data_IF_677111997402
#
_entry.id   IF_677111997402
#
_cell.length_a   1.000
_cell.length_b   1.000
_cell.length_c   1.000
_cell.angle_alpha   90.00
_cell.angle_beta   90.00
_cell.angle_gamma   90.00
#
_symmetry.space_group_name_H-M   'P 1'
#
loop_
_entity.id
_entity.type
_entity.pdbx_description
1 polymer ?
#
# COMPACT_ATOMS: atom_id res chain seq x y z
N UNK A 1 -22.17 53.79 -0.95
CA UNK A 1 -21.89 53.24 0.27
C UNK A 1 -22.49 51.87 0.09
N UNK A 2 -23.87 51.30 -0.09
CA UNK A 2 -24.15 50.14 -0.80
C UNK A 2 -23.68 49.30 -1.73
N UNK A 3 -23.32 49.38 -2.74
CA UNK A 3 -22.60 49.27 -3.71
C UNK A 3 -21.36 48.51 -2.67
N UNK A 4 -20.07 49.27 -1.88
CA UNK A 4 -18.94 49.10 -1.81
C UNK A 4 -19.65 47.69 -0.81
N UNK A 5 -20.68 47.83 0.38
CA UNK A 5 -20.70 46.69 1.06
C UNK A 5 -21.36 45.78 0.42
N UNK A 6 -21.94 45.15 -0.47
CA UNK A 6 -22.48 44.29 -1.63
C UNK A 6 -20.92 43.56 -2.38
N UNK A 7 -19.99 44.26 -2.19
CA UNK A 7 -18.86 43.69 -3.08
C UNK A 7 -17.96 42.88 -1.44
N UNK A 8 -17.82 43.62 -0.65
CA UNK A 8 -17.30 43.06 0.77
C UNK A 8 -17.70 41.80 1.50
N UNK A 9 -19.21 41.73 1.38
CA UNK A 9 -20.51 40.24 1.52
C UNK A 9 -19.71 40.02 0.29
N UNK A 10 -19.66 40.00 -0.68
CA UNK A 10 -19.47 38.80 -1.71
C UNK A 10 -18.55 38.21 -1.79
N UNK A 11 -17.47 39.22 -1.72
CA UNK A 11 -15.61 38.85 -1.04
C UNK A 11 -16.05 37.90 -0.25
N UNK A 12 -16.56 38.10 1.19
CA UNK A 12 -16.46 37.44 2.63
C UNK A 12 -16.87 35.80 2.08
N UNK A 13 -17.97 35.93 1.44
CA UNK A 13 -18.40 34.57 0.70
C UNK A 13 -17.64 33.91 0.14
N UNK A 14 -16.77 34.32 -1.13
CA UNK A 14 -15.83 33.83 -1.92
C UNK A 14 -15.22 33.33 -1.04
N UNK A 15 -14.35 33.91 0.06
CA UNK A 15 -13.03 33.33 0.77
C UNK A 15 -13.74 32.53 1.72
N UNK A 16 -15.18 32.44 2.67
CA UNK A 16 -15.33 31.06 2.91
C UNK A 16 -15.78 29.63 2.37
N UNK A 17 -15.94 30.11 0.97
CA UNK A 17 -16.25 28.74 0.40
C UNK A 17 -14.42 28.40 -0.53
N UNK A 18 -13.59 28.87 -0.55
CA UNK A 18 -12.38 28.69 -0.76
C UNK A 18 -11.82 27.71 0.59
N UNK A 19 -12.11 28.47 1.80
CA UNK A 19 -11.35 27.74 3.07
C UNK A 19 -11.61 26.10 3.12
N UNK A 20 -13.78 26.50 2.78
CA UNK A 20 -14.19 25.38 2.70
C UNK A 20 -14.06 24.21 1.76
N UNK A 21 -13.44 24.54 0.64
CA UNK A 21 -12.83 23.52 -0.37
C UNK A 21 -11.55 22.96 0.13
N UNK A 22 -10.86 23.74 0.41
CA UNK A 22 -9.32 22.98 1.15
C UNK A 22 -9.28 22.28 1.91
N UNK A 23 -10.29 22.41 3.07
CA UNK A 23 -10.39 21.36 4.32
C UNK A 23 -11.32 20.40 3.93
N UNK A 24 -11.96 20.06 2.94
CA UNK A 24 -12.34 19.15 2.65
C UNK A 24 -11.28 17.81 1.68
N UNK A 25 -10.12 18.66 0.53
CA UNK A 25 -9.39 17.77 0.08
C UNK A 25 -8.36 17.20 1.51
N UNK A 26 -8.54 17.86 2.57
CA UNK A 26 -7.37 17.62 3.52
C UNK A 26 -8.02 16.39 4.45
N UNK A 27 -9.52 16.52 3.90
CA UNK A 27 -9.81 15.36 5.49
C UNK A 27 -10.17 13.95 4.20
N UNK A 28 -10.18 14.06 3.36
CA UNK A 28 -9.65 13.02 2.23
C UNK A 28 -8.23 12.31 2.70
N UNK A 29 -7.44 12.78 3.57
CA UNK A 29 -6.24 12.68 3.45
C UNK A 29 -5.75 11.89 5.33
N UNK A 30 -7.24 11.70 5.48
CA UNK A 30 -6.85 11.09 7.26
C UNK A 30 -7.04 9.89 7.51
N UNK A 31 -6.73 8.82 8.54
CA UNK A 31 -7.32 7.10 8.44
C UNK A 31 -8.14 7.49 9.25
N UNK A 32 -9.25 7.32 8.80
CA UNK A 32 -10.85 7.56 9.62
C UNK A 32 -11.10 6.08 9.31
N UNK A 33 -11.46 5.28 8.28
CA UNK A 33 -12.19 3.79 8.99
C UNK A 33 -10.95 2.78 8.30
N UNK A 34 -10.30 1.61 8.92
CA UNK A 34 -10.06 0.24 8.92
C UNK A 34 -10.95 -0.68 9.12
N UNK A 35 -11.02 -1.34 7.94
CA UNK A 35 -11.26 -2.35 7.74
C UNK A 35 -10.90 -3.55 8.08
N UNK A 36 -11.33 -4.51 9.32
CA UNK A 36 -10.60 -5.69 9.78
C UNK A 36 -11.09 -7.10 8.84
N UNK A 37 -10.46 -7.97 8.34
CA UNK A 37 -10.83 -9.02 8.02
C UNK A 37 -10.31 -10.89 8.92
N UNK A 38 -11.09 -10.82 9.65
CA UNK A 38 -10.70 -12.14 9.88
C UNK A 38 -10.88 -13.31 9.02
N UNK A 39 -9.73 -13.95 8.60
CA UNK A 39 -9.91 -15.26 8.01
C UNK A 39 -10.77 -16.41 7.84
N UNK A 40 -11.13 -16.72 6.97
CA UNK A 40 -12.06 -17.95 7.11
C UNK A 40 -13.28 -17.98 7.78
N UNK A 41 -13.93 -18.74 8.49
CA UNK A 41 -15.19 -18.82 9.07
C UNK A 41 -16.23 -19.72 8.52
N UNK A 42 -16.98 -20.44 9.68
CA UNK A 42 -18.19 -21.16 9.18
C UNK A 42 -17.82 -22.14 8.56
N UNK A 43 -18.34 -22.91 7.62
CA UNK A 43 -17.63 -23.88 6.59
C UNK A 43 -16.54 -23.98 6.86
N UNK A 44 -15.45 -22.68 6.47
CA UNK A 44 -14.00 -22.70 6.50
C UNK A 44 -13.35 -22.34 7.28
N UNK A 45 -12.86 -23.67 7.91
CA UNK A 45 -11.60 -24.07 9.08
C UNK A 45 -10.24 -22.66 9.10
N UNK A 46 -9.89 -22.70 7.95
CA UNK A 46 -8.57 -22.50 7.29
C UNK A 46 -7.55 -23.56 8.16
N UNK A 47 -6.88 -23.64 8.61
CA UNK A 47 -5.65 -24.43 8.79
C UNK A 47 -5.62 -24.70 10.51
N UNK A 48 -5.31 -25.76 10.75
CA UNK A 48 -5.81 -26.84 11.81
C UNK A 48 -4.72 -27.23 12.19
N UNK A 49 -4.71 -26.88 13.99
CA UNK A 49 -3.83 -27.90 14.76
C UNK A 49 -4.31 -28.70 16.02
N UNK A 50 -3.93 -28.94 16.82
CA UNK A 50 -4.15 -29.52 17.71
C UNK A 50 -5.01 -28.68 19.10
N UNK A 51 -4.23 -27.92 18.80
CA UNK A 51 -5.01 -26.56 19.97
C UNK A 51 -6.00 -25.87 18.89
N UNK A 52 -6.52 -25.81 18.09
CA UNK A 52 -7.47 -25.45 17.47
C UNK A 52 -7.71 -24.71 16.26
N UNK A 53 -8.70 -23.97 15.88
CA UNK A 53 -8.90 -23.96 14.07
C UNK A 53 -8.48 -22.40 13.60
N UNK A 54 -7.68 -21.73 12.71
CA UNK A 54 -7.09 -21.13 12.33
C UNK A 54 -8.39 -19.92 12.28
N UNK A 55 -9.53 -20.21 11.66
CA UNK A 55 -10.88 -19.42 11.97
C UNK A 55 -11.53 -18.61 13.13
N UNK A 56 -11.34 -19.26 14.08
CA UNK A 56 -11.34 -19.07 15.72
C UNK A 56 -10.15 -18.38 16.27
N UNK A 57 -8.68 -18.55 16.11
CA UNK A 57 -7.49 -17.68 16.35
C UNK A 57 -7.59 -16.62 15.74
N UNK A 58 -8.20 -16.36 14.61
CA UNK A 58 -7.80 -15.13 13.62
C UNK A 58 -9.29 -13.83 13.96
N UNK A 59 -9.94 -14.51 14.64
CA UNK A 59 -11.51 -13.59 14.89
C UNK A 59 -11.16 -13.26 16.06
N UNK A 60 -10.37 -13.92 17.10
CA UNK A 60 -9.94 -13.59 18.13
C UNK A 60 -8.96 -12.29 18.35
N UNK A 61 -8.08 -12.54 17.58
CA UNK A 61 -7.02 -11.47 17.48
C UNK A 61 -7.77 -10.15 16.56
N UNK A 62 -8.45 -10.39 15.74
CA UNK A 62 -9.41 -9.00 14.97
C UNK A 62 -10.53 -8.62 15.61
N UNK A 63 -10.89 -9.10 16.70
CA UNK A 63 -11.50 -8.39 17.36
C UNK A 63 -10.57 -7.66 18.48
N UNK A 64 -9.98 -8.51 18.92
CA UNK A 64 -8.53 -7.60 20.30
C UNK A 64 -8.24 -6.30 19.66
N UNK A 65 -7.81 -6.50 17.92
CA UNK A 65 -7.19 -5.20 17.53
C UNK A 65 -8.22 -3.91 17.13
N UNK A 66 -9.89 -4.55 16.63
CA UNK A 66 -10.13 -3.56 16.99
C UNK A 66 -10.97 -2.46 18.07
N UNK A 67 -10.99 -3.73 19.24
CA UNK A 67 -10.65 -3.11 20.44
C UNK A 67 -9.71 -2.28 20.96
N UNK A 68 -8.31 -2.49 20.64
CA UNK A 68 -7.52 -1.30 20.79
C UNK A 68 -7.84 -0.19 20.11
N UNK A 69 -8.18 -0.47 19.45
CA UNK A 69 -8.34 0.76 17.96
C UNK A 69 -9.56 1.74 18.57
N UNK A 70 -10.85 1.07 18.73
CA UNK A 70 -12.08 1.89 19.43
C UNK A 70 -11.38 2.45 21.11
N UNK A 71 -10.46 2.14 21.21
CA UNK A 71 -10.30 2.60 23.04
C UNK A 71 -9.18 3.78 22.45
N UNK A 72 -8.61 3.19 22.38
CA UNK A 72 -7.26 4.27 21.70
C UNK A 72 -7.11 5.55 20.51
N UNK A 73 -7.85 5.06 19.42
CA UNK A 73 -7.93 5.62 18.22
C UNK A 73 -9.12 6.18 18.24
N UNK A 74 -10.62 6.86 18.74
CA UNK A 74 -11.78 7.42 18.78
C UNK A 74 -12.10 7.78 17.55
N UNK A 75 -11.21 8.65 17.01
CA UNK A 75 -11.24 9.12 15.54
C UNK A 75 -11.38 8.30 14.82
N UNK A 76 -11.14 7.05 14.48
CA UNK A 76 -11.00 5.86 13.89
C UNK A 76 -11.81 4.72 13.80
N UNK A 77 -12.92 4.65 12.82
CA UNK A 77 -13.96 3.67 12.41
C UNK A 77 -13.26 2.60 12.35
N UNK A 78 -13.78 1.27 13.19
CA UNK A 78 -13.43 -0.28 12.58
C UNK A 78 -14.59 -0.78 12.14
N UNK A 79 -14.63 -1.29 11.09
CA UNK A 79 -15.34 -2.02 10.11
C UNK A 79 -14.70 -3.43 9.98
N UNK A 80 -15.82 -4.80 10.33
CA UNK A 80 -15.35 -6.02 10.43
C UNK A 80 -15.93 -6.65 8.86
N UNK A 81 -15.08 -7.70 8.38
CA UNK A 81 -15.97 -8.43 7.54
C UNK A 81 -16.64 -9.38 8.23
N UNK A 82 -16.27 -10.20 9.45
CA UNK A 82 -17.06 -10.51 10.46
C UNK A 82 -16.85 -10.18 12.01
N UNK A 83 -18.03 -10.47 12.54
CA UNK A 83 -17.61 -10.96 14.03
C UNK A 83 -17.85 -11.96 14.74
N UNK A 84 -18.61 -13.18 13.97
CA UNK A 84 -18.54 -14.15 15.07
C UNK A 84 -18.13 -15.16 13.76
N UNK A 85 -18.08 -16.43 14.40
CA UNK A 85 -18.05 -17.61 13.40
C UNK A 85 -18.73 -17.78 12.16
N UNK A 86 -19.02 -17.01 11.32
CA UNK A 86 -19.61 -16.96 9.57
C UNK A 86 -18.64 -17.76 8.52
N UNK A 87 -19.02 -17.78 7.80
CA UNK A 87 -18.09 -17.95 6.25
C UNK A 87 -18.93 -16.50 5.60
N UNK A 88 -17.63 -15.88 5.36
CA UNK A 88 -17.93 -15.15 4.48
C UNK A 88 -17.04 -14.85 2.78
N UNK A 89 -17.76 -14.63 1.67
CA UNK A 89 -17.25 -15.43 0.61
C UNK A 89 -15.94 -14.27 0.20
N UNK A 90 -14.94 -14.77 -0.33
CA UNK A 90 -13.17 -13.96 -0.25
C UNK A 90 -13.38 -12.58 -1.46
N UNK A 91 -14.50 -12.19 -2.22
CA UNK A 91 -15.21 -11.19 -2.50
C UNK A 91 -15.73 -10.38 -1.94
N UNK A 92 -16.39 -10.86 -0.88
CA UNK A 92 -17.61 -10.14 -0.70
C UNK A 92 -16.54 -9.63 0.92
N UNK A 93 -15.48 -10.49 1.31
CA UNK A 93 -14.68 -9.66 2.10
C UNK A 93 -13.90 -8.16 1.30
N UNK A 94 -13.83 -8.41 0.75
CA UNK A 94 -13.18 -6.80 -0.34
C UNK A 94 -14.33 -5.77 -0.50
N UNK A 95 -15.37 -6.83 -0.79
CA UNK A 95 -16.62 -5.82 -0.78
C UNK A 95 -17.07 -4.69 -0.17
N UNK A 96 -16.89 -5.30 1.28
CA UNK A 96 -17.16 -4.76 2.80
C UNK A 96 -16.37 -3.75 3.21
N UNK A 97 -14.79 -3.91 2.78
CA UNK A 97 -14.53 -2.61 2.91
C UNK A 97 -14.42 -1.89 1.51
N UNK A 98 -14.74 -2.37 0.74
CA UNK A 98 -15.02 -1.14 -0.07
C UNK A 98 -16.33 0.11 -0.19
N UNK A 99 -17.23 -0.60 0.20
CA UNK A 99 -18.28 -0.02 0.22
C UNK A 99 -18.05 0.90 1.90
N UNK A 100 -17.48 0.09 2.65
CA UNK A 100 -17.62 1.09 3.92
C UNK A 100 -15.99 2.64 3.68
N UNK A 101 -15.79 2.21 2.48
CA UNK A 101 -14.82 3.37 2.40
C UNK A 101 -13.93 3.25 3.12
N UNK A 102 -13.05 1.95 3.61
CA UNK A 102 -11.91 1.43 4.71
C UNK A 102 -11.00 2.48 3.83
N UNK A 103 -9.86 3.08 4.47
CA UNK A 103 -8.66 3.83 4.41
C UNK A 103 -7.37 2.48 4.45
N UNK A 104 -8.00 1.70 4.79
CA UNK A 104 -6.76 0.40 4.85
C UNK A 104 -7.76 -1.02 4.97
N UNK A 105 -7.12 -2.23 4.38
CA UNK A 105 -7.91 -3.10 5.07
C UNK A 105 -6.72 -4.27 5.51
N UNK A 106 -7.11 -4.49 6.68
CA UNK A 106 -6.03 -5.86 7.00
C UNK A 106 -6.52 -6.87 7.52
N UNK A 107 -6.01 -7.85 6.50
CA UNK A 107 -6.91 -9.23 6.46
C UNK A 107 -5.84 -10.18 7.30
N UNK A 108 -6.20 -11.10 8.17
CA UNK A 108 -5.41 -11.42 9.39
C UNK A 108 -5.76 -13.20 9.51
N UNK A 109 -4.51 -13.87 8.97
CA UNK A 109 -4.60 -15.63 9.18
C UNK A 109 -3.29 -16.11 9.77
N UNK A 110 -2.93 -17.04 9.92
CA UNK A 110 -2.33 -17.66 10.83
C UNK A 110 -1.77 -19.28 10.44
N UNK A 111 -0.86 -18.80 9.15
CA UNK A 111 -0.05 -20.03 8.27
C UNK A 111 -0.44 -21.39 8.60
N UNK A 112 0.19 -22.37 7.85
CA UNK A 112 0.59 -23.65 8.08
C UNK A 112 1.41 -24.05 7.00
N UNK A 113 2.58 -25.10 7.39
CA UNK A 113 3.04 -25.97 6.58
C UNK A 113 2.73 -27.79 6.67
N UNK A 114 2.89 -28.23 5.63
CA UNK A 114 3.21 -29.65 5.20
C UNK A 114 4.07 -30.37 7.00
N UNK A 115 5.32 -29.45 6.93
CA UNK A 115 6.54 -29.45 8.02
C UNK A 115 6.18 -28.66 9.24
N UNK A 116 6.18 -29.54 10.81
CA UNK A 116 5.91 -28.87 11.38
C UNK A 116 6.73 -27.85 11.95
N UNK A 117 8.16 -27.88 11.19
CA UNK A 117 9.00 -26.91 11.72
C UNK A 117 9.34 -25.31 11.45
N UNK A 118 8.58 -24.88 10.42
CA UNK A 118 8.88 -23.44 10.05
C UNK A 118 7.59 -22.63 11.30
N UNK A 119 8.91 -21.50 11.60
CA UNK A 119 7.75 -20.70 12.61
C UNK A 119 7.87 -18.92 12.22
N UNK A 120 7.42 -17.84 12.91
CA UNK A 120 7.50 -16.72 12.66
C UNK A 120 6.52 -15.91 12.00
N UNK A 121 6.45 -14.66 12.13
CA UNK A 121 5.50 -13.90 11.06
C UNK A 121 5.51 -13.39 10.03
N UNK A 122 4.83 -13.31 8.99
CA UNK A 122 4.67 -12.75 7.53
C UNK A 122 3.88 -11.79 7.05
N UNK A 123 3.97 -10.62 6.47
CA UNK A 123 3.06 -9.67 5.78
C UNK A 123 2.91 -9.82 4.28
N UNK A 124 1.89 -9.83 3.89
CA UNK A 124 1.86 -9.94 2.12
C UNK A 124 0.95 -8.66 1.74
N UNK A 125 1.56 -8.41 0.84
CA UNK A 125 1.26 -7.08 -0.21
C UNK A 125 0.61 -8.30 -1.45
N UNK A 126 -0.29 -6.98 -2.60
CA UNK A 126 -0.75 -7.37 -3.31
C UNK A 126 0.60 -7.22 -4.28
N UNK A 127 0.92 -8.61 -5.24
CA UNK A 127 2.21 -8.42 -5.84
C UNK A 127 2.43 -10.06 -6.80
N UNK A 128 3.49 -10.19 -7.17
CA UNK A 128 3.77 -11.34 -7.84
C UNK A 128 4.38 -12.54 -6.89
N UNK A 129 3.98 -13.80 -6.76
CA UNK A 129 4.52 -14.65 -6.11
C UNK A 129 6.10 -14.69 -6.48
N UNK A 130 7.02 -15.00 -5.92
CA UNK A 130 8.52 -15.83 -6.53
C UNK A 130 9.20 -16.80 -6.10
N UNK A 131 8.42 -17.57 -5.30
CA UNK A 131 9.10 -19.04 -4.80
C UNK A 131 7.50 -19.98 -5.10
N UNK A 132 7.70 -21.39 -4.69
CA UNK A 132 7.34 -22.05 -5.11
C UNK A 132 5.97 -21.98 -3.85
N UNK A 133 6.84 -21.36 -2.78
CA UNK A 133 6.31 -21.68 -1.55
C UNK A 133 5.54 -20.37 -1.41
N UNK A 134 5.41 -19.51 -1.92
CA UNK A 134 4.61 -18.96 -1.96
C UNK A 134 3.32 -18.60 -2.65
N UNK A 135 3.69 -18.92 -4.26
CA UNK A 135 2.83 -19.64 -5.02
C UNK A 135 1.64 -20.66 -4.46
N UNK A 136 2.18 -21.97 -3.04
CA UNK A 136 1.31 -22.67 -2.42
C UNK A 136 0.74 -22.15 -1.33
N UNK A 137 1.05 -21.03 -1.44
CA UNK A 137 0.19 -20.11 -0.02
C UNK A 137 -0.75 -19.42 -0.77
N UNK A 138 -0.77 -18.97 -2.05
CA UNK A 138 -1.57 -18.27 -2.50
C UNK A 138 -2.83 -18.63 -3.41
N UNK A 139 -2.32 -19.97 -3.85
CA UNK A 139 -3.54 -21.29 -3.88
C UNK A 139 -3.96 -21.89 -2.51
N UNK A 140 -3.88 -21.80 -1.64
CA UNK A 140 -4.24 -22.42 -0.22
C UNK A 140 -5.32 -20.87 0.08
N UNK A 141 -5.03 -19.84 0.23
CA UNK A 141 -5.62 -18.54 0.51
C UNK A 141 -6.70 -18.59 -0.92
N UNK A 142 -7.02 -18.33 -1.91
CA UNK A 142 -7.54 -18.67 -2.64
C UNK A 142 -8.80 -19.93 -3.03
N UNK A 143 -8.19 -20.53 -2.43
CA UNK A 143 -9.06 -22.44 -2.81
C UNK A 143 -10.29 -22.23 -2.12
N UNK A 144 -10.43 -21.22 -0.69
CA UNK A 144 -11.61 -21.25 -0.70
C UNK A 144 -12.89 -20.59 -1.73
N UNK A 145 -12.50 -20.19 -2.77
CA UNK A 145 -13.62 -19.82 -3.40
C UNK A 145 -13.92 -20.80 -4.12
N UNK A 146 -13.55 -21.84 -4.18
CA UNK A 146 -14.05 -23.22 -4.70
C UNK A 146 -15.30 -23.79 -4.04
N UNK A 147 -14.96 -23.05 -2.97
CA UNK A 147 -16.78 -23.71 -1.70
C UNK A 147 -17.57 -22.89 -1.74
N UNK A 148 -17.99 -21.85 -2.54
CA UNK A 148 -18.55 -20.83 -3.01
C UNK A 148 -19.78 -21.15 -4.31
N UNK A 149 -20.93 -20.62 -3.71
CA UNK A 149 -21.69 -21.04 -4.70
C UNK A 149 -21.59 -20.30 -5.84
N UNK A 150 -21.43 -20.77 -7.40
CA UNK A 150 -21.69 -20.12 -8.31
C UNK A 150 -20.21 -19.72 -8.83
N UNK A 151 -19.13 -19.87 -8.18
CA UNK A 151 -17.32 -19.27 -8.65
C UNK A 151 -17.19 -19.19 -9.64
N UNK A 152 -17.45 -20.36 -10.58
CA UNK A 152 -16.88 -20.29 -11.73
C UNK A 152 -16.86 -18.69 -12.69
N UNK A 153 -18.41 -18.46 -12.79
CA UNK A 153 -19.21 -17.02 -13.05
C UNK A 153 -18.82 -16.22 -12.14
N UNK A 154 -18.49 -15.83 -10.92
CA UNK A 154 -18.34 -14.69 -9.90
C UNK A 154 -17.03 -14.75 -10.18
N UNK A 155 -15.62 -15.82 -10.27
CA UNK A 155 -14.73 -15.24 -10.68
C UNK A 155 -13.51 -15.08 -11.72
N UNK A 156 -14.97 -14.88 -12.94
CA UNK A 156 -14.70 -14.97 -14.19
C UNK A 156 -13.74 -16.06 -15.09
N UNK A 157 -13.83 -17.44 -14.48
CA UNK A 157 -12.91 -18.57 -14.75
C UNK A 157 -11.70 -18.48 -14.39
N UNK A 158 -11.41 -17.43 -13.39
CA UNK A 158 -9.89 -17.55 -11.98
C UNK A 158 -10.00 -19.02 -11.83
N UNK A 159 -8.75 -19.87 -11.89
CA UNK A 159 -8.64 -21.03 -11.34
C UNK A 159 -7.73 -20.90 -10.08
N UNK A 160 -7.63 -21.35 -9.31
CA UNK A 160 -6.98 -20.96 -7.70
C UNK A 160 -5.60 -22.11 -8.36
N UNK A 161 -6.03 -23.23 -8.53
CA UNK A 161 -4.84 -24.41 -9.01
C UNK A 161 -3.87 -24.21 -9.95
N UNK A 162 -4.75 -22.89 -11.32
CA UNK A 162 -3.63 -23.01 -12.30
C UNK A 162 -2.39 -21.57 -12.01
N UNK A 163 -1.42 -21.76 -12.32
CA UNK A 163 -0.30 -20.67 -12.35
C UNK A 163 -0.92 -19.57 -13.21
N UNK A 164 -1.32 -19.78 -14.36
CA UNK A 164 -1.52 -19.05 -15.79
C UNK A 164 -3.15 -17.97 -15.06
N UNK A 165 -3.81 -18.19 -14.05
CA UNK A 165 -4.65 -17.70 -13.73
C UNK A 165 -4.41 -16.27 -13.04
N UNK A 166 -3.05 -16.70 -12.27
CA UNK A 166 -2.34 -15.80 -11.56
C UNK A 166 -1.62 -14.46 -12.58
N UNK A 167 -1.45 -14.45 -13.65
CA UNK A 167 -1.15 -13.40 -14.92
C UNK A 167 -1.88 -12.53 -14.27
N UNK A 168 -2.92 -12.37 -13.98
CA UNK A 168 -4.03 -11.48 -14.14
C UNK A 168 -3.19 -10.20 -12.46
N UNK A 169 -2.98 -11.12 -11.51
CA UNK A 169 -2.15 -9.96 -10.66
C UNK A 169 -1.42 -9.03 -10.98
N UNK A 170 -0.03 -9.51 -12.36
CA UNK A 170 0.79 -9.21 -12.67
C UNK A 170 0.64 -7.34 -13.50
N UNK A 171 -0.90 -7.67 -14.01
CA UNK A 171 -1.56 -6.88 -14.77
C UNK A 171 -2.03 -5.40 -13.69
N UNK A 172 -2.63 -6.16 -12.82
CA UNK A 172 -3.54 -5.15 -11.78
C UNK A 172 -2.29 -4.08 -11.31
N UNK A 173 -2.54 -2.94 -11.35
CA UNK A 173 -1.57 -1.67 -10.75
C UNK A 173 -2.31 -1.32 -9.53
N UNK A 174 -1.22 -1.63 -8.40
CA UNK A 174 -1.83 -1.42 -7.23
C UNK A 174 -0.96 0.16 -7.00
N UNK A 175 -2.19 1.33 -6.87
CA UNK A 175 -1.50 2.23 -6.51
C UNK A 175 -1.70 2.92 -5.74
N UNK A 176 -1.63 1.70 -4.30
CA UNK A 176 -1.69 1.64 -3.04
C UNK A 176 -0.76 0.90 -2.24
N UNK A 177 0.13 0.29 -3.74
CA UNK A 177 1.24 -0.72 -3.16
C UNK A 177 2.18 0.16 -2.11
N UNK A 178 2.78 1.50 -2.78
CA UNK A 178 3.89 1.22 -1.10
C UNK A 178 3.32 1.97 0.41
N UNK A 179 1.85 2.06 0.05
CA UNK A 179 1.27 2.78 1.43
C UNK A 179 0.84 0.79 1.76
N UNK A 180 1.07 0.09 1.65
CA UNK A 180 0.89 -1.22 1.86
C UNK A 180 1.78 -1.71 2.49
N UNK A 181 2.74 -1.60 1.35
CA UNK A 181 4.48 -1.73 1.77
C UNK A 181 4.95 -1.52 3.06
N UNK A 182 4.77 -0.07 3.03
CA UNK A 182 4.95 0.58 4.16
C UNK A 182 4.32 0.27 5.61
N UNK A 183 2.93 -0.22 5.50
CA UNK A 183 1.95 -0.80 6.83
C UNK A 183 2.36 -1.89 7.02
N UNK A 184 2.34 -3.04 5.76
CA UNK A 184 2.97 -4.32 6.05
C UNK A 184 4.67 -4.59 6.54
N UNK A 185 5.50 -3.45 6.49
CA UNK A 185 6.59 -3.44 7.35
C UNK A 185 6.42 -3.14 8.44
N UNK A 186 5.45 -1.76 9.21
CA UNK A 186 5.38 -1.34 10.63
C UNK A 186 4.56 -2.88 11.32
N UNK A 187 4.03 -3.47 10.76
CA UNK A 187 3.51 -4.72 11.19
C UNK A 187 4.50 -5.94 11.35
N UNK A 188 5.47 -5.92 10.94
CA UNK A 188 7.01 -6.46 11.10
C UNK A 188 7.97 -6.52 11.96
N UNK A 189 8.16 -4.85 11.89
CA UNK A 189 8.67 -4.28 13.08
C UNK A 189 8.28 -4.36 14.32
N UNK A 190 6.70 -4.18 14.70
CA UNK A 190 6.26 -4.25 15.77
C UNK A 190 5.78 -6.00 16.51
N UNK A 191 5.90 -7.08 15.53
CA UNK A 191 6.43 -8.33 15.83
C UNK A 191 7.37 -8.80 16.38
N UNK A 192 8.42 -8.18 15.65
CA UNK A 192 10.45 -8.17 15.94
C UNK A 192 10.07 -7.78 17.27
N UNK A 193 9.85 -6.25 17.58
CA UNK A 193 10.56 -5.79 18.46
C UNK A 193 9.39 -5.83 19.83
N UNK A 194 8.75 -5.99 19.87
CA UNK A 194 7.22 -5.77 20.98
C UNK A 194 6.34 -7.44 21.08
N UNK A 195 6.41 -7.88 20.08
CA UNK A 195 6.14 -9.37 20.11
C UNK A 195 6.85 -10.16 20.15
N UNK A 196 8.17 -9.86 19.75
CA UNK A 196 9.44 -11.03 20.26
C UNK A 196 8.90 -12.06 19.25
N UNK A 197 8.57 -11.54 18.27
CA UNK A 197 8.09 -13.27 17.20
C UNK A 197 9.19 -12.85 16.10
N UNK A 198 9.87 -14.04 15.36
CA UNK A 198 10.54 -13.94 14.11
C UNK A 198 9.84 -13.90 13.24
N UNK A 199 10.53 -12.50 12.61
CA UNK A 199 10.46 -11.60 11.33
C UNK A 199 10.51 -12.37 10.47
N UNK A 200 10.15 -12.88 9.45
CA UNK A 200 10.23 -13.47 8.07
C UNK A 200 10.08 -12.16 6.58
N UNK A 201 9.55 -11.18 7.26
CA UNK A 201 9.58 -9.98 6.37
C UNK A 201 8.30 -9.49 5.54
N UNK A 202 8.14 -8.74 4.60
CA UNK A 202 7.42 -8.45 3.91
C UNK A 202 7.16 -9.26 2.12
N UNK A 203 6.57 -9.61 1.79
CA UNK A 203 6.00 -10.24 0.41
C UNK A 203 4.87 -10.07 -0.16
N UNK A 204 5.22 -10.44 -1.51
CA UNK A 204 4.51 -9.83 -2.57
C UNK A 204 3.19 -11.18 -3.05
N UNK A 205 2.05 -11.37 -2.74
CA UNK A 205 1.40 -12.83 -3.42
C UNK A 205 0.12 -12.13 -4.31
N UNK A 206 -0.31 -13.10 -4.96
CA UNK A 206 -1.60 -12.76 -5.68
C UNK A 206 -2.87 -13.22 -5.24
N UNK A 207 -2.95 -12.56 -4.24
CA UNK A 207 -4.53 -12.82 -3.39
C UNK A 207 -5.50 -11.89 -4.00
N UNK A 208 -6.55 -12.75 -3.93
CA UNK A 208 -8.08 -12.02 -4.52
C UNK A 208 -8.36 -11.06 -3.28
N UNK A 209 -8.23 -10.93 -2.35
CA UNK A 209 -8.90 -9.94 -1.31
C UNK A 209 -8.16 -9.37 -1.25
N UNK A 210 -6.91 -9.07 -1.48
CA UNK A 210 -5.96 -7.96 -1.69
C UNK A 210 -6.52 -7.23 -3.37
N UNK A 211 -6.51 -7.70 -4.27
CA UNK A 211 -6.47 -7.63 -5.45
C UNK A 211 -7.73 -6.42 -5.52
N UNK A 212 -8.97 -7.10 -5.18
CA UNK A 212 -10.18 -6.86 -4.76
C UNK A 212 -10.22 -5.22 -4.09
N UNK A 213 -9.15 -5.27 -3.42
CA UNK A 213 -9.63 -4.10 -2.39
C UNK A 213 -8.96 -2.91 -3.00
N UNK A 214 -9.84 -1.69 -2.85
CA UNK A 214 -9.72 -0.13 -2.85
C UNK A 214 -8.85 0.92 -2.47
N UNK A 215 -8.52 0.41 -2.00
CA UNK A 215 -7.79 1.01 -0.83
C UNK A 215 -6.28 0.19 -0.06
N UNK A 216 -5.25 0.69 0.32
CA UNK A 216 -3.89 0.18 0.66
C UNK A 216 -4.63 -1.01 1.75
N UNK A 217 -3.82 -2.24 1.53
CA UNK A 217 -4.25 -3.67 1.99
C UNK A 217 -2.79 -4.52 1.84
N UNK A 218 -3.04 -5.02 3.30
CA UNK A 218 -2.74 -6.11 3.65
C UNK A 218 -2.67 -7.71 4.22
N UNK A 219 -1.88 -8.71 4.25
CA UNK A 219 -2.65 -10.01 4.89
C UNK A 219 -1.68 -10.16 5.76
N UNK A 220 -1.58 -10.27 6.87
CA UNK A 220 -0.73 -10.59 7.85
C UNK A 220 -1.04 -12.04 8.40
N UNK A 221 0.13 -13.28 8.44
CA UNK A 221 0.27 -14.01 8.90
C UNK A 221 0.35 -13.80 10.38
N UNK A 222 -0.25 -14.23 11.09
CA UNK A 222 0.61 -14.22 12.87
C UNK A 222 1.64 -15.02 13.59
N UNK A 223 1.61 -16.39 12.47
CA UNK A 223 1.91 -17.23 13.16
C UNK A 223 1.96 -18.48 12.27
N UNK A 224 2.65 -19.85 12.07
CA UNK A 224 2.72 -21.29 11.64
C UNK A 224 1.67 -21.96 12.64
N UNK A 225 0.37 -21.76 12.44
CA UNK A 225 -0.33 -22.79 13.42
C UNK A 225 0.01 -24.43 13.26
N UNK A 226 0.67 -24.82 12.04
CA UNK A 226 1.25 -26.37 12.05
C UNK A 226 2.38 -26.53 13.10
N UNK A 227 2.87 -25.51 13.42
CA UNK A 227 3.99 -25.33 14.36
C UNK A 227 3.55 -25.51 15.76
N UNK A 228 3.89 -26.97 16.60
CA UNK A 228 3.40 -27.07 17.83
C UNK A 228 3.76 -25.75 18.66
N UNK A 229 4.97 -25.19 18.95
CA UNK A 229 5.22 -24.19 19.75
C UNK A 229 4.73 -23.19 19.37
N UNK A 230 4.32 -22.44 18.29
CA UNK A 230 3.60 -21.39 18.04
C UNK A 230 2.11 -21.69 18.27
N UNK A 231 1.27 -22.98 17.61
CA UNK A 231 0.12 -22.98 18.30
C UNK A 231 -0.06 -23.03 19.81
N UNK A 232 1.13 -23.26 20.63
CA UNK A 232 0.88 -23.51 21.85
C UNK A 232 1.01 -22.35 22.76
N UNK A 233 1.50 -20.66 22.22
CA UNK A 233 1.59 -19.94 22.24
C UNK A 233 0.32 -19.12 21.41
N UNK A 234 0.13 -18.88 20.75
CA UNK A 234 -1.05 -18.06 19.62
C UNK A 234 -1.76 -18.36 20.39
N UNK A 235 -2.68 -19.43 20.89
CA UNK A 235 -4.00 -19.79 21.60
C UNK A 235 -3.84 -19.22 23.25
N UNK A 236 -3.15 -18.79 23.07
CA UNK A 236 -2.76 -17.65 25.30
C UNK A 236 -3.76 -17.07 24.63
N UNK A 237 -4.24 -16.27 25.36
CA UNK A 237 -4.59 -14.74 26.01
C UNK A 237 -2.96 -14.08 26.02
N UNK A 238 -2.22 -14.54 26.34
CA UNK A 238 -1.22 -13.06 26.30
C UNK A 238 -0.78 -13.46 25.10
N UNK A 239 -0.84 -14.64 23.85
CA UNK A 239 0.08 -15.04 22.85
C UNK A 239 -0.99 -13.50 21.98
N UNK A 240 -2.67 -14.10 22.11
CA UNK A 240 -3.76 -13.28 21.32
C UNK A 240 -3.35 -11.62 21.44
N UNK A 241 -2.91 -11.15 22.64
CA UNK A 241 -2.73 -9.91 23.36
C UNK A 241 -1.39 -9.37 22.96
N UNK A 242 -0.55 -9.93 23.08
CA UNK A 242 0.98 -9.74 22.39
C UNK A 242 1.02 -9.38 20.69
N UNK A 243 0.73 -10.18 19.95
CA UNK A 243 -0.33 -10.01 18.42
C UNK A 243 -0.87 -8.97 18.32
N UNK A 244 -1.70 -9.48 18.63
CA UNK A 244 -3.29 -7.66 18.45
C UNK A 244 -2.42 -6.72 19.08
N UNK A 245 -1.54 -6.44 20.45
CA UNK A 245 -1.34 -5.19 20.56
C UNK A 245 -0.37 -4.61 19.11
N UNK A 246 0.18 -5.62 18.73
CA UNK A 246 1.48 -4.95 17.84
C UNK A 246 1.06 -4.86 16.30
N UNK A 247 0.05 -5.51 16.01
CA UNK A 247 -0.89 -5.31 14.79
C UNK A 247 -1.16 -3.43 15.34
N UNK A 248 -2.39 -3.19 16.54
CA UNK A 248 -2.54 -2.29 16.90
C UNK A 248 -1.36 -0.89 16.45
N UNK A 249 -0.56 -1.40 17.40
CA UNK A 249 0.85 -0.30 17.58
C UNK A 249 1.62 -0.03 15.96
N UNK A 250 1.18 -1.01 15.35
CA UNK A 250 1.73 -0.45 13.67
C UNK A 250 0.64 0.38 12.91
N UNK A 251 -0.44 0.24 12.94
CA UNK A 251 -1.64 0.71 12.72
C UNK A 251 -1.57 2.05 13.34
N UNK A 252 -1.17 2.42 14.61
CA UNK A 252 -1.13 3.95 14.93
C UNK A 252 -0.09 4.45 14.33
N UNK A 253 1.39 4.12 14.54
CA UNK A 253 2.15 4.58 14.00
C UNK A 253 2.61 4.40 12.29
N UNK A 254 1.54 4.07 11.16
CA UNK A 254 1.35 4.00 9.96
C UNK A 254 -0.12 5.05 10.07
N UNK A 255 -0.75 5.83 10.81
CA UNK A 255 -1.61 6.68 11.32
C UNK A 255 -0.82 8.03 11.09
N UNK A 256 -0.13 7.75 12.55
CA UNK A 256 0.31 8.90 12.91
C UNK A 256 2.08 9.59 11.38
N UNK A 257 1.89 8.96 11.05
CA UNK A 257 3.07 8.57 9.52
C UNK A 257 2.04 9.54 8.48
N UNK A 258 0.97 8.46 7.87
CA UNK A 258 0.35 9.00 7.27
C UNK A 258 -0.29 10.32 7.35
N UNK A 259 -1.03 10.91 8.63
CA UNK A 259 -1.50 12.30 8.87
C UNK A 259 -0.19 13.66 9.01
N UNK A 260 0.70 13.10 9.29
CA UNK A 260 1.92 13.90 9.37
C UNK A 260 2.39 14.15 8.06
N UNK A 261 2.56 13.64 7.03
CA UNK A 261 2.80 14.03 5.66
C UNK A 261 1.95 14.89 5.12
N UNK A 262 1.01 14.46 5.42
CA UNK A 262 -0.32 15.90 4.62
C UNK A 262 -0.11 16.99 5.39
N UNK A 263 0.01 16.99 6.57
CA UNK A 263 0.09 17.95 7.62
C UNK A 263 1.54 18.97 6.99
N UNK A 264 2.53 17.97 6.49
CA UNK A 264 3.95 18.70 6.60
C UNK A 264 3.33 19.18 4.79
N UNK A 265 2.48 18.58 3.90
CA UNK A 265 2.59 18.89 2.32
C UNK A 265 1.55 20.28 2.24
N UNK A 266 0.66 20.41 3.36
CA UNK A 266 -0.27 21.62 3.35
C UNK A 266 0.27 22.75 3.81
N UNK A 267 1.72 22.48 4.62
CA UNK A 267 2.20 23.79 5.20
C UNK A 267 3.24 24.00 3.99
N UNK A 268 3.90 22.86 3.35
CA UNK A 268 4.28 23.41 1.99
C UNK A 268 3.81 24.11 0.78
N UNK A 269 2.34 24.21 0.64
CA UNK A 269 1.48 24.71 0.13
C UNK A 269 1.23 26.20 0.33
N UNK A 270 1.21 26.19 1.12
CA UNK A 270 0.59 27.31 2.39
C UNK A 270 1.60 28.26 1.98
N UNK A 271 3.11 27.65 2.81
CA UNK A 271 4.19 28.94 2.57
C UNK A 271 4.44 29.01 0.75
N UNK A 272 4.10 28.41 -0.17
CA UNK A 272 4.28 28.83 -1.68
C UNK A 272 3.21 29.93 -2.15
N UNK A 273 2.31 29.54 -1.22
CA UNK A 273 1.24 30.97 -1.82
C UNK A 273 1.21 31.96 -0.89
N UNK A 274 2.02 31.87 -0.14
CA UNK A 274 2.18 32.96 0.79
C UNK A 274 3.40 34.42 -0.08
N UNK A 275 4.39 33.18 -0.73
CA UNK A 275 5.57 33.44 -0.76
C UNK A 275 5.13 34.31 -2.89
N UNK A 276 3.41 33.46 -3.33
CA UNK A 276 3.22 33.89 -4.62
C UNK A 276 2.38 35.31 -4.52
N UNK A 277 1.90 34.92 -3.28
CA UNK A 277 0.65 36.51 -2.70
C UNK A 277 1.78 37.75 -2.05
N UNK A 278 3.06 37.29 -1.85
CA UNK A 278 4.50 38.34 -1.50
C UNK A 278 5.03 38.86 -2.90
N UNK A 279 5.08 37.93 -4.00
CA UNK A 279 5.73 38.53 -5.25
C UNK A 279 4.31 39.28 -6.14
N UNK A 280 3.19 39.03 -5.80
CA UNK A 280 2.50 40.17 -6.62
C UNK A 280 2.24 41.59 -5.93
N UNK A 281 3.16 41.96 -5.59
CA UNK A 281 2.84 43.62 -4.91
C UNK A 281 4.03 44.36 -4.92
N UNK A 282 5.21 44.06 -5.71
CA UNK A 282 6.03 44.65 -6.43
C UNK A 282 6.80 44.71 -7.96
N UNK A 283 6.22 45.91 -8.70
CA UNK A 283 6.64 45.51 -9.89
C UNK A 283 8.11 45.80 -10.04
N UNK A 284 8.94 46.07 -9.44
CA UNK A 284 10.20 46.65 -9.86
C UNK A 284 11.51 45.55 -9.40
N UNK A 285 11.01 44.40 -9.79
CA UNK A 285 12.51 43.21 -10.19
C UNK A 285 12.13 42.44 -10.88
N UNK A 286 12.15 43.61 -12.28
CA UNK A 286 12.03 42.37 -13.58
C UNK A 286 13.58 42.77 -14.64
N UNK A 287 14.42 43.23 -13.99
CA UNK A 287 16.18 43.95 -14.77
C UNK A 287 16.99 43.16 -14.24
N UNK A 288 17.20 42.32 -13.66
CA UNK A 288 18.44 41.25 -13.07
C UNK A 288 18.94 40.37 -13.61
N UNK A 289 18.13 39.30 -13.79
CA UNK A 289 18.41 37.68 -13.87
C UNK A 289 18.00 37.56 -15.43
N UNK A 290 19.34 38.08 -16.34
CA UNK A 290 19.01 37.46 -17.34
C UNK A 290 20.74 37.28 -18.16
N UNK A 291 21.49 36.78 -17.31
CA UNK A 291 22.87 36.39 -17.53
C UNK A 291 22.79 34.54 -16.82
N UNK A 292 23.54 33.93 -17.06
CA UNK A 292 23.65 32.64 -16.71
C UNK A 292 22.25 31.14 -16.96
N UNK A 293 21.80 31.60 -17.99
CA UNK A 293 21.06 29.96 -18.28
C UNK A 293 20.96 29.73 -20.00
N UNK A 294 22.43 29.22 -19.97
CA UNK A 294 22.93 28.66 -21.26
C UNK A 294 23.95 27.26 -21.23
N UNK A 295 22.64 26.16 -21.02
CA UNK A 295 22.61 24.76 -21.20
C UNK A 295 21.68 24.46 -20.69
N UNK A 296 20.15 24.40 -21.60
CA UNK A 296 19.25 23.18 -21.09
C UNK A 296 18.95 22.80 -22.77
N UNK A 297 19.11 21.81 -23.30
CA UNK A 297 18.61 21.47 -24.14
C UNK A 297 16.95 21.37 -24.05
N UNK A 298 15.76 21.73 -24.89
CA UNK A 298 14.49 22.05 -24.89
C UNK A 298 14.37 20.73 -24.64
N UNK A 299 13.86 20.36 -23.71
CA UNK A 299 12.79 19.11 -23.81
C UNK A 299 11.66 19.51 -23.93
N UNK A 300 10.92 18.60 -24.73
CA UNK A 300 9.78 18.64 -25.35
C UNK A 300 8.52 18.54 -24.36
N UNK A 301 7.84 19.35 -23.51
CA UNK A 301 7.48 19.11 -22.35
C UNK A 301 6.00 18.60 -22.39
N UNK A 302 5.77 17.80 -23.24
CA UNK A 302 4.23 16.58 -22.78
C UNK A 302 5.03 15.21 -23.24
N UNK A 303 6.00 14.85 -23.48
CA UNK A 303 6.44 13.43 -24.02
C UNK A 303 6.11 12.54 -22.41
N UNK A 304 6.04 11.35 -22.33
CA UNK A 304 5.93 10.79 -21.53
C UNK A 304 7.18 9.64 -21.49
N UNK A 305 7.87 9.36 -20.55
CA UNK A 305 9.24 8.78 -20.56
C UNK A 305 9.22 7.60 -19.57
N UNK A 306 9.87 6.40 -19.67
CA UNK A 306 9.68 5.11 -18.87
C UNK A 306 10.90 5.14 -18.15
N UNK A 307 11.05 4.68 -16.77
CA UNK A 307 12.49 4.32 -16.61
C UNK A 307 11.95 3.30 -15.77
N UNK A 308 12.83 2.80 -14.80
CA UNK A 308 13.24 1.16 -14.48
C UNK A 308 13.78 1.59 -12.59
N UNK A 309 12.65 1.31 -12.02
CA UNK A 309 12.78 1.55 -10.75
C UNK A 309 13.88 0.26 -9.92
N UNK A 310 14.63 0.51 -8.96
CA UNK A 310 15.82 -0.77 -9.04
C UNK A 310 15.85 -0.42 -7.57
N UNK A 311 15.62 0.62 -6.84
CA UNK A 311 16.03 1.12 -4.98
C UNK A 311 14.47 1.72 -4.54
N UNK A 312 14.66 1.48 -3.44
CA UNK A 312 14.11 2.56 -2.63
C UNK A 312 15.03 2.84 -1.30
N UNK A 313 14.85 3.98 -0.16
CA UNK A 313 15.71 4.37 0.64
C UNK A 313 15.16 5.81 1.64
N UNK A 314 14.86 5.45 2.87
CA UNK A 314 14.91 6.25 3.29
C UNK A 314 15.99 7.51 3.87
N UNK A 315 16.79 6.82 3.31
CA UNK A 315 18.69 7.66 3.27
C UNK A 315 19.12 7.57 2.20
N UNK A 316 19.91 8.98 1.82
CA UNK A 316 20.27 9.62 0.51
C UNK A 316 21.61 8.27 0.37
N UNK A 317 21.62 6.93 -0.23
CA UNK A 317 22.46 6.57 -1.14
C UNK A 317 23.47 7.52 -2.06
N UNK A 318 25.00 7.08 -2.49
CA UNK A 318 25.84 7.66 -3.45
C UNK A 318 25.82 6.77 -4.46
N UNK A 319 25.73 7.21 -5.56
CA UNK A 319 25.36 7.05 -6.97
C UNK A 319 26.54 6.38 -7.66
N UNK A 320 26.73 5.51 -6.80
CA UNK A 320 28.26 4.60 -7.44
C UNK A 320 27.49 2.80 -7.12
N UNK A 321 28.14 2.31 -8.24
CA UNK A 321 27.29 0.74 -9.03
C UNK A 321 27.25 -0.41 -8.09
N UNK A 322 28.28 0.03 -6.85
CA UNK A 322 28.47 -1.03 -6.06
C UNK A 322 27.23 -0.47 -4.78
N UNK A 323 26.41 0.60 -4.71
CA UNK A 323 25.18 0.44 -3.90
C UNK A 323 23.87 -0.12 -4.73
N UNK A 324 23.96 -0.74 -6.25
CA UNK A 324 22.89 -0.69 -6.90
C UNK A 324 23.60 -2.05 -7.46
N UNK A 325 24.14 -3.30 -6.90
CA UNK A 325 24.41 -4.39 -7.44
C UNK A 325 24.99 -4.35 -8.88
N UNK A 326 25.88 -3.60 -8.53
CA UNK A 326 27.01 -3.40 -10.16
C UNK A 326 26.39 -2.52 -11.15
N UNK A 327 25.05 -1.66 -11.04
CA UNK A 327 24.41 -1.50 -11.98
C UNK A 327 25.02 0.25 -12.31
N UNK A 328 25.42 0.71 -13.70
CA UNK A 328 26.02 2.07 -13.53
C UNK A 328 24.42 2.93 -13.97
N UNK A 329 24.99 4.30 -14.22
CA UNK A 329 23.83 5.19 -14.73
C UNK A 329 22.55 5.17 -13.99
N UNK A 330 22.18 4.68 -12.46
CA UNK A 330 21.53 4.82 -12.11
C UNK A 330 21.09 6.58 -11.21
N UNK A 331 19.94 6.95 -11.67
CA UNK A 331 19.47 8.36 -11.49
C UNK A 331 18.46 8.21 -10.29
N UNK A 332 19.23 9.37 -9.11
CA UNK A 332 18.02 9.56 -8.32
C UNK A 332 16.79 10.70 -8.42
N UNK A 333 15.52 9.98 -7.57
CA UNK A 333 14.76 11.04 -7.94
C UNK A 333 13.98 10.81 -6.29
N UNK A 334 14.40 11.97 -5.34
CA UNK A 334 13.36 12.46 -4.58
C UNK A 334 11.97 12.74 -4.24
N UNK A 335 11.05 11.58 -3.66
CA UNK A 335 9.88 11.73 -4.24
C UNK A 335 8.73 11.11 -2.50
N UNK A 336 8.02 11.72 -2.43
CA UNK A 336 7.32 10.99 -1.54
C UNK A 336 7.69 10.98 -0.16
N UNK A 337 9.10 11.64 0.34
CA UNK A 337 10.13 11.60 1.38
C UNK A 337 10.79 10.18 1.29
N UNK A 338 11.09 9.85 -0.36
CA UNK A 338 11.65 8.46 0.02
C UNK A 338 12.54 8.39 -1.46
N UNK A 339 13.75 8.46 -0.99
CA UNK A 339 14.75 8.32 -2.46
C UNK A 339 14.45 6.79 -3.26
N UNK A 340 14.06 7.42 -4.39
CA UNK A 340 14.16 6.35 -5.30
C UNK A 340 14.76 6.20 -6.64
N UNK A 341 15.40 5.26 -7.00
CA UNK A 341 16.29 4.82 -7.92
C UNK A 341 16.00 4.40 -8.81
N UNK A 342 16.67 4.80 -10.08
CA UNK A 342 15.67 4.28 -11.37
C UNK A 342 17.11 4.34 -12.07
N UNK A 343 17.06 3.21 -13.33
CA UNK A 343 17.75 3.17 -14.61
C UNK A 343 17.22 3.16 -15.26
N UNK A 344 17.97 3.95 -16.61
CA UNK A 344 17.41 4.07 -18.07
C UNK A 344 15.99 5.44 -18.00
N UNK A 345 16.14 5.83 -19.07
CA UNK A 345 15.22 7.07 -19.39
C UNK A 345 14.84 6.59 -21.05
N UNK A 346 13.44 6.20 -21.20
CA UNK A 346 13.23 5.96 -22.51
C UNK A 346 11.23 6.47 -22.98
N UNK A 347 11.62 7.14 -24.06
CA UNK A 347 10.26 7.35 -24.41
C UNK A 347 9.30 5.79 -24.95
N UNK A 348 10.12 5.13 -24.86
CA UNK A 348 9.68 3.97 -26.09
C UNK A 348 9.45 2.64 -24.92
N UNK A 349 7.90 2.13 -24.68
CA UNK A 349 7.39 1.50 -23.67
C UNK A 349 8.85 -0.20 -23.97
N UNK A 350 8.95 -0.76 -24.97
CA UNK A 350 9.68 -1.93 -25.20
C UNK A 350 10.40 -1.73 -25.13
N UNK A 351 11.57 -0.14 -25.32
CA UNK A 351 13.10 -0.07 -24.70
C UNK A 351 13.31 -0.52 -23.70
N UNK A 352 12.18 -0.03 -22.26
CA UNK A 352 11.77 0.17 -21.04
C UNK A 352 11.87 -1.25 -20.81
N UNK A 353 11.33 -2.19 -21.38
CA UNK A 353 10.71 -3.61 -20.87
C UNK A 353 12.27 -4.30 -21.23
N UNK A 354 13.22 -4.08 -22.56
CA UNK A 354 14.78 -4.53 -22.76
C UNK A 354 15.35 -4.16 -21.18
N UNK A 355 15.53 -3.07 -21.25
CA UNK A 355 16.36 -2.45 -19.90
C UNK A 355 15.29 -3.07 -18.64
N UNK A 356 14.20 -3.29 -18.03
CA UNK A 356 14.04 -4.33 -17.14
C UNK A 356 14.16 -5.75 -17.32
N UNK A 357 14.40 -5.97 -18.15
CA UNK A 357 15.30 -7.69 -18.30
C UNK A 357 16.14 -7.64 -18.48
N UNK A 358 16.98 -7.04 -18.48
CA UNK A 358 18.60 -6.81 -17.99
C UNK A 358 18.77 -6.26 -16.60
N UNK A 359 18.02 -5.60 -16.33
CA UNK A 359 18.02 -5.03 -14.58
C UNK A 359 17.75 -6.21 -13.60
N UNK A 360 16.39 -6.96 -14.44
CA UNK A 360 16.21 -8.13 -13.44
C UNK A 360 17.21 -9.22 -13.10
N UNK A 361 18.24 -9.23 -13.56
CA UNK A 361 19.42 -10.44 -13.77
C UNK A 361 20.06 -9.95 -12.80
N UNK A 362 19.83 -8.96 -12.28
CA UNK A 362 20.65 -8.23 -10.84
C UNK A 362 19.96 -7.70 -9.91
N UNK A 363 18.27 -7.12 -9.86
CA UNK A 363 17.76 -6.55 -9.22
C UNK A 363 16.24 -7.02 -9.14
N UNK A 364 16.29 -8.45 -9.07
CA UNK A 364 14.68 -9.12 -9.40
C UNK A 364 13.45 -7.98 -9.28
N UNK A 365 13.16 -7.07 -8.52
CA UNK A 365 12.03 -6.31 -7.83
C UNK A 365 12.31 -5.15 -8.87
N UNK A 366 12.86 -4.99 -9.39
CA UNK A 366 12.72 -3.47 -10.62
C UNK A 366 11.67 -3.67 -12.02
N UNK A 367 10.95 -2.42 -11.71
CA UNK A 367 9.65 -2.61 -12.73
C UNK A 367 9.56 -1.10 -13.05
N UNK A 368 9.11 -1.03 -14.16
CA UNK A 368 8.76 0.40 -15.15
C UNK A 368 7.62 1.32 -14.38
N UNK A 369 8.25 2.33 -14.57
CA UNK A 369 7.33 3.43 -13.90
C UNK A 369 7.63 4.60 -15.17
N UNK A 370 6.25 5.10 -15.26
CA UNK A 370 5.88 6.49 -16.28
C UNK A 370 5.75 7.26 -15.85
N UNK A 371 6.64 8.69 -15.98
CA UNK A 371 6.45 9.90 -16.55
C UNK A 371 6.08 10.75 -17.42
N UNK A 372 5.29 12.17 -16.78
CA UNK A 372 5.01 13.06 -17.70
C UNK A 372 5.26 14.12 -16.73
N UNK A 373 5.74 15.06 -17.73
CA UNK A 373 6.25 16.57 -16.80
C UNK A 373 6.49 16.42 -15.25
N UNK A 374 7.56 15.24 -15.59
CA UNK A 374 8.10 15.29 -13.59
C UNK A 374 7.84 14.36 -13.03
N UNK A 375 6.29 14.27 -13.15
CA UNK A 375 5.34 13.25 -12.13
C UNK A 375 5.20 11.93 -12.36
N UNK A 376 4.82 11.09 -11.89
CA UNK A 376 4.80 9.70 -11.76
C UNK A 376 3.11 10.04 -12.56
N UNK A 377 3.08 8.86 -13.53
CA UNK A 377 1.73 8.73 -14.25
C UNK A 377 1.38 7.69 -13.84
N UNK A 378 -0.02 7.12 -14.25
CA UNK A 378 -0.30 5.47 -14.03
C UNK A 378 0.11 5.10 -15.54
N UNK A 379 1.14 3.77 -15.46
CA UNK A 379 1.18 3.34 -16.68
C UNK A 379 0.27 2.57 -18.11
N UNK A 380 -0.45 2.51 -17.34
CA UNK A 380 -2.45 1.96 -18.42
C UNK A 380 -1.99 3.11 -19.11
N UNK A 381 -2.53 4.54 -18.43
CA UNK A 381 -2.84 5.88 -19.36
C UNK A 381 -1.89 5.90 -19.66
N UNK A 382 -0.40 6.38 -19.32
CA UNK A 382 0.34 6.39 -20.40
C UNK A 382 0.49 5.75 -21.60
N UNK A 383 0.42 4.26 -21.67
CA UNK A 383 0.46 3.37 -23.09
C UNK A 383 -0.80 3.45 -23.65
N UNK A 384 -2.27 3.83 -22.73
CA UNK A 384 -3.12 4.60 -23.77
C UNK A 384 -2.95 5.76 -24.91
N UNK A 385 -1.94 6.34 -24.14
CA UNK A 385 -1.80 7.94 -24.68
C UNK A 385 -0.99 7.48 -25.74
N UNK A 386 0.23 6.54 -25.69
CA UNK A 386 1.43 6.92 -26.83
C UNK A 386 0.72 5.80 -27.92
N UNK A 387 -0.10 4.98 -27.76
CA UNK A 387 -0.85 4.36 -28.31
C UNK A 387 -2.16 4.74 -29.44
N UNK A 388 -2.32 6.09 -29.02
CA UNK A 388 -3.45 6.76 -29.97
C UNK A 388 -2.41 8.27 -30.77
#
# INVERSE_FOLDING_TARGET
>A
MKTFINILILALFFISSISSFSQNELDGLKLKTIAIDPGHGGKDPGAVSKKGYEKDLVLDIGLRVGDYINKLLPDVKVVYTRKTDVFIELAKRAEIANEAKADLLISIHANANKSSTPSGTETYVLGLHRTKENFELAMRENSVILIEDNYAQKYEGFDPNSPESYIIFSLLQNVYFDHSLLMASRVQDQFRERAKRTDRGVKQLGLLVLARASMPSILIEVGFISNPDEAAYLFTEEGKDHIASAIYRAIREYKDMYEGLVDATIKSKEDVNNIENKISVNPEIKNEAKDSLDDKKTINSDSIFFKVQVAISNEKKTLKPENFNGLADVEEIYLDNIYKYFVGNTTDYNKSIDIQRKVRQKIPDAFIVAFKNGKKINLKEALKEINH
#
